data_IF_631742123912
#
_entry.id   IF_631742123912
#
_cell.length_a   1.000
_cell.length_b   1.000
_cell.length_c   1.000
_cell.angle_alpha   90.00
_cell.angle_beta   90.00
_cell.angle_gamma   90.00
#
_symmetry.space_group_name_H-M   'P 1'
#
loop_
_entity.id
_entity.type
_entity.pdbx_description
1 polymer ?
#
# COMPACT_ATOMS: atom_id res chain seq x y z
N UNK A 1 146.26 58.53 0.54
CA UNK A 1 147.26 58.89 -1.41
C UNK A 1 146.79 59.30 -2.53
N UNK A 2 148.07 60.19 -3.06
CA UNK A 2 147.77 61.28 -4.26
C UNK A 2 146.66 61.26 -5.01
N UNK A 3 145.79 62.43 -5.23
CA UNK A 3 144.54 62.36 -5.75
C UNK A 3 145.21 62.40 -7.04
N UNK A 4 145.10 61.37 -7.64
CA UNK A 4 145.38 60.81 -9.68
C UNK A 4 144.08 62.39 -10.03
N UNK A 5 145.35 62.77 -10.72
CA UNK A 5 144.22 64.34 -11.57
C UNK A 5 143.24 62.92 -12.48
N UNK A 6 142.16 63.47 -12.31
CA UNK A 6 141.45 62.93 -14.17
C UNK A 6 142.31 63.76 -15.59
N UNK A 7 142.25 62.47 -15.95
CA UNK A 7 142.91 62.81 -17.29
C UNK A 7 141.89 62.93 -18.20
N UNK A 8 142.39 63.02 -19.86
CA UNK A 8 141.30 63.42 -20.88
C UNK A 8 140.84 62.52 -21.54
N UNK A 9 141.12 60.88 -21.53
CA UNK A 9 140.69 59.76 -22.08
C UNK A 9 139.79 59.03 -21.07
N UNK A 10 139.74 59.63 -19.91
CA UNK A 10 138.75 59.14 -18.80
C UNK A 10 137.26 59.88 -19.16
N UNK A 11 137.49 60.78 -19.41
CA UNK A 11 136.48 61.59 -19.79
C UNK A 11 135.79 61.14 -21.20
N UNK A 12 135.90 60.92 -21.74
CA UNK A 12 136.39 60.68 -23.28
C UNK A 12 135.33 59.28 -23.24
N UNK A 13 136.13 58.51 -22.33
CA UNK A 13 135.33 57.19 -22.28
C UNK A 13 134.16 57.30 -21.67
N UNK A 14 133.75 58.14 -20.56
CA UNK A 14 132.60 58.17 -19.74
C UNK A 14 131.41 58.71 -21.09
N UNK A 15 131.99 59.86 -21.54
CA UNK A 15 130.99 60.51 -23.07
C UNK A 15 130.59 59.29 -23.96
N UNK A 16 131.37 59.11 -24.68
CA UNK A 16 131.37 57.36 -25.30
C UNK A 16 129.90 56.52 -24.96
N UNK A 17 130.25 56.09 -23.27
CA UNK A 17 128.97 55.29 -22.64
C UNK A 17 127.63 55.80 -22.70
N UNK A 18 127.83 57.22 -22.34
CA UNK A 18 126.64 57.68 -22.22
C UNK A 18 125.64 57.97 -23.57
N UNK A 19 126.71 58.01 -24.58
CA UNK A 19 126.16 58.35 -26.15
C UNK A 19 125.41 57.24 -26.20
N UNK A 20 126.56 55.94 -25.92
CA UNK A 20 126.24 54.51 -26.70
C UNK A 20 124.80 53.88 -25.98
N UNK A 21 124.55 54.41 -24.60
CA UNK A 21 123.02 54.29 -23.85
C UNK A 21 122.16 55.31 -24.58
N UNK A 22 122.37 56.16 -25.56
CA UNK A 22 121.07 57.15 -25.79
C UNK A 22 120.84 58.43 -24.98
N UNK A 23 122.22 58.39 -23.62
CA UNK A 23 121.73 59.78 -22.65
C UNK A 23 122.41 60.90 -22.91
N UNK A 24 121.97 61.99 -22.96
CA UNK A 24 122.90 63.19 -23.21
C UNK A 24 124.08 63.52 -22.32
N UNK A 25 125.28 63.38 -22.74
CA UNK A 25 126.52 63.79 -22.11
C UNK A 25 126.74 64.94 -21.56
N UNK A 26 125.80 65.52 -20.52
CA UNK A 26 126.02 66.22 -19.69
C UNK A 26 127.19 66.29 -18.51
N UNK A 27 127.74 67.34 -18.36
CA UNK A 27 128.81 67.68 -17.08
C UNK A 27 128.78 66.43 -15.98
N UNK A 28 127.30 66.68 -15.58
CA UNK A 28 126.94 65.97 -14.12
C UNK A 28 126.94 64.62 -14.57
N UNK A 29 126.21 63.74 -15.43
CA UNK A 29 126.30 62.50 -15.96
C UNK A 29 127.16 62.22 -16.33
N UNK A 30 128.50 62.55 -16.78
CA UNK A 30 129.96 62.19 -17.45
C UNK A 30 130.56 62.22 -15.40
N UNK A 31 130.20 63.28 -15.37
CA UNK A 31 131.16 62.90 -13.90
C UNK A 31 130.46 62.00 -12.71
N UNK A 32 129.32 61.07 -12.91
CA UNK A 32 128.92 60.18 -11.82
C UNK A 32 128.73 59.13 -12.66
N UNK A 33 129.40 59.01 -14.40
CA UNK A 33 130.22 57.66 -14.42
C UNK A 33 131.51 57.73 -14.68
N UNK A 34 132.23 58.89 -14.16
CA UNK A 34 133.80 58.51 -13.51
C UNK A 34 133.55 58.90 -12.01
N UNK A 35 132.33 57.99 -11.27
CA UNK A 35 132.47 57.71 -9.83
C UNK A 35 132.49 58.90 -8.86
N UNK A 36 132.04 59.95 -9.70
CA UNK A 36 132.10 61.50 -8.45
C UNK A 36 133.16 61.97 -8.48
N UNK A 37 134.61 61.35 -9.30
CA UNK A 37 135.75 62.29 -8.92
C UNK A 37 135.75 63.38 -10.08
N UNK A 38 136.87 64.17 -9.90
CA UNK A 38 136.79 64.92 -10.86
C UNK A 38 136.37 66.85 -10.32
N UNK A 39 136.81 67.62 -10.23
CA UNK A 39 136.23 69.19 -10.34
C UNK A 39 135.35 69.21 -11.64
N UNK A 40 133.81 69.67 -11.45
CA UNK A 40 133.00 70.29 -12.57
C UNK A 40 133.61 71.48 -13.97
N UNK A 41 135.02 71.81 -12.88
CA UNK A 41 135.72 72.83 -14.18
C UNK A 41 136.62 71.86 -14.72
N UNK A 42 137.21 71.02 -14.38
CA UNK A 42 137.93 70.20 -15.08
C UNK A 42 137.56 69.19 -15.94
N UNK A 43 136.92 68.61 -15.68
CA UNK A 43 135.55 67.70 -16.62
C UNK A 43 135.42 68.91 -17.55
N UNK A 44 134.61 69.85 -17.31
CA UNK A 44 133.92 70.65 -18.47
C UNK A 44 135.03 71.34 -19.20
N UNK A 45 136.47 71.72 -18.70
CA UNK A 45 137.77 71.91 -19.63
C UNK A 45 138.08 71.04 -20.70
N UNK A 46 138.14 69.33 -20.33
CA UNK A 46 138.24 68.42 -20.89
C UNK A 46 137.57 68.26 -21.84
N UNK A 47 135.96 68.48 -21.47
CA UNK A 47 135.02 68.45 -22.24
C UNK A 47 134.55 69.33 -23.39
N UNK A 48 135.00 70.21 -23.00
CA UNK A 48 135.29 71.15 -24.42
C UNK A 48 136.55 71.17 -25.30
N UNK A 49 137.33 70.76 -25.00
CA UNK A 49 138.83 70.29 -25.33
C UNK A 49 138.73 68.90 -26.44
N UNK A 50 137.32 68.25 -26.20
CA UNK A 50 137.17 66.90 -26.53
C UNK A 50 135.96 67.07 -27.55
N UNK A 51 135.05 68.50 -27.46
CA UNK A 51 134.13 68.88 -28.12
C UNK A 51 135.21 69.61 -29.27
N UNK A 52 136.01 70.61 -28.57
CA UNK A 52 136.78 71.32 -29.86
C UNK A 52 137.55 70.40 -30.52
N UNK A 53 138.44 69.50 -29.85
CA UNK A 53 138.73 68.40 -31.03
C UNK A 53 137.51 67.22 -32.37
N UNK A 54 136.59 67.30 -31.23
CA UNK A 54 135.39 66.56 -32.35
C UNK A 54 134.75 67.77 -33.63
N UNK A 55 134.93 69.21 -32.89
CA UNK A 55 134.52 69.47 -34.04
C UNK A 55 135.03 70.22 -35.04
N UNK A 56 136.77 70.44 -34.72
CA UNK A 56 138.05 70.10 -35.50
C UNK A 56 137.69 69.07 -36.36
N UNK A 57 137.32 67.73 -35.86
CA UNK A 57 136.96 66.55 -36.86
C UNK A 57 136.04 66.80 -38.12
N UNK A 58 134.90 67.77 -37.63
CA UNK A 58 133.99 67.98 -38.58
C UNK A 58 134.16 68.94 -39.24
N UNK A 59 134.88 69.95 -38.88
CA UNK A 59 135.41 70.93 -40.42
C UNK A 59 136.85 70.49 -41.08
N UNK A 60 136.94 69.28 -40.94
CA UNK A 60 137.67 67.93 -41.72
C UNK A 60 136.69 67.72 -43.72
N UNK A 61 135.43 68.20 -43.65
CA UNK A 61 134.81 68.48 -45.25
C UNK A 61 135.99 69.51 -45.65
N UNK A 62 136.98 70.62 -45.34
CA UNK A 62 137.62 70.92 -46.50
C UNK A 62 138.45 70.31 -47.22
N UNK A 63 138.92 68.94 -46.24
CA UNK A 63 140.37 68.33 -47.07
C UNK A 63 139.09 67.00 -47.69
N UNK A 64 138.23 66.80 -48.05
CA UNK A 64 137.81 66.17 -49.26
C UNK A 64 137.63 66.97 -50.54
N UNK A 65 138.06 66.05 -51.40
CA UNK A 65 137.97 66.64 -53.21
C UNK A 65 136.24 66.42 -53.32
N UNK A 66 135.99 67.75 -53.81
CA UNK A 66 134.31 67.40 -54.42
C UNK A 66 133.80 66.56 -55.01
N UNK A 67 134.34 66.08 -55.57
CA UNK A 67 133.86 64.46 -56.05
C UNK A 67 134.00 63.59 -55.30
N UNK A 68 134.17 63.61 -54.18
CA UNK A 68 133.68 62.54 -52.76
C UNK A 68 132.90 62.93 -52.09
N UNK A 69 132.94 64.13 -51.48
CA UNK A 69 131.65 64.57 -51.63
C UNK A 69 129.97 64.35 -51.97
N UNK A 70 130.42 64.71 -53.34
CA UNK A 70 128.91 64.32 -54.14
C UNK A 70 128.94 62.79 -54.95
N UNK A 71 129.39 62.01 -55.04
CA UNK A 71 129.85 60.58 -54.49
C UNK A 71 128.79 60.22 -53.15
N UNK A 72 129.23 60.60 -52.25
CA UNK A 72 128.91 60.42 -50.44
C UNK A 72 127.09 61.21 -50.59
N UNK A 73 127.27 62.41 -50.92
CA UNK A 73 125.86 62.61 -51.25
C UNK A 73 124.98 62.41 -52.03
N UNK A 74 125.28 61.13 -53.15
CA UNK A 74 124.66 60.66 -54.07
C UNK A 74 124.63 59.18 -53.15
N UNK A 75 125.39 58.52 -52.85
CA UNK A 75 124.98 57.42 -52.13
C UNK A 75 123.88 57.48 -50.80
N UNK A 76 123.86 58.63 -49.91
CA UNK A 76 122.77 58.87 -48.87
C UNK A 76 121.81 59.46 -49.78
N UNK A 77 121.72 59.77 -50.50
CA UNK A 77 120.74 60.30 -51.65
C UNK A 77 120.22 59.19 -51.74
N UNK A 78 120.60 58.06 -52.50
CA UNK A 78 120.55 56.49 -53.04
C UNK A 78 119.49 55.63 -51.49
N UNK A 79 120.30 55.79 -50.69
CA UNK A 79 119.93 55.07 -49.72
C UNK A 79 119.23 55.82 -48.57
N UNK A 80 119.16 56.73 -48.55
CA UNK A 80 117.44 57.15 -47.98
C UNK A 80 116.21 57.04 -49.06
N UNK A 81 116.43 57.11 -50.89
CA UNK A 81 115.04 56.89 -51.13
C UNK A 81 114.88 54.98 -50.56
N UNK A 82 116.00 54.48 -50.68
CA UNK A 82 115.66 52.93 -50.79
C UNK A 82 115.16 52.96 -48.93
N UNK A 83 115.40 53.32 -48.26
CA UNK A 83 114.43 53.53 -46.75
C UNK A 83 113.46 53.87 -46.90
N UNK A 84 112.91 55.24 -47.56
CA UNK A 84 111.43 55.63 -47.71
C UNK A 84 110.55 54.85 -48.98
N UNK A 85 111.62 54.15 -49.66
CA UNK A 85 110.95 52.79 -50.25
C UNK A 85 110.48 51.95 -49.36
N UNK A 86 110.94 51.24 -48.87
CA UNK A 86 110.99 50.28 -47.53
C UNK A 86 109.76 50.43 -46.78
N UNK A 87 110.22 51.88 -45.89
CA UNK A 87 109.16 52.65 -45.40
C UNK A 87 107.63 52.68 -45.31
N UNK A 88 107.59 53.00 -47.12
CA UNK A 88 106.66 52.95 -47.80
C UNK A 88 105.81 52.13 -48.21
N UNK A 89 106.64 50.71 -48.30
CA UNK A 89 106.40 48.93 -48.33
C UNK A 89 105.24 48.42 -47.58
N UNK A 90 106.15 49.05 -46.24
CA UNK A 90 106.10 48.59 -44.61
C UNK A 90 105.03 49.24 -43.69
N UNK A 91 104.77 50.67 -44.87
CA UNK A 91 103.54 51.22 -44.16
C UNK A 91 102.23 51.08 -45.09
N UNK A 92 102.14 50.52 -45.93
CA UNK A 92 100.79 50.38 -47.08
C UNK A 92 100.68 48.42 -46.39
N UNK A 93 101.52 47.97 -46.71
CA UNK A 93 101.43 46.50 -45.55
C UNK A 93 100.84 46.52 -44.42
N UNK A 94 100.99 47.60 -43.56
CA UNK A 94 100.69 47.67 -42.29
C UNK A 94 99.24 48.65 -42.27
N UNK A 95 98.99 49.37 -43.33
CA UNK A 95 97.55 49.99 -43.46
C UNK A 95 96.67 48.88 -43.74
N UNK A 96 97.45 48.25 -44.92
CA UNK A 96 96.70 47.04 -45.27
C UNK A 96 96.06 45.89 -44.24
N UNK A 97 97.30 45.92 -43.32
CA UNK A 97 96.78 44.25 -42.14
C UNK A 97 95.83 45.20 -41.66
N UNK A 98 95.81 46.53 -41.05
CA UNK A 98 94.87 47.48 -40.31
C UNK A 98 93.45 47.42 -40.81
N UNK A 99 93.52 47.74 -41.87
CA UNK A 99 92.49 47.58 -42.78
C UNK A 99 91.38 45.77 -42.69
N UNK A 100 92.39 44.96 -43.13
CA UNK A 100 91.50 43.66 -42.98
C UNK A 100 91.61 43.19 -41.71
N UNK A 101 91.93 43.67 -40.63
CA UNK A 101 91.51 43.48 -39.37
C UNK A 101 90.27 44.54 -38.34
N UNK A 102 90.10 45.48 -38.99
CA UNK A 102 89.43 45.94 -39.24
C UNK A 102 87.80 45.70 -39.81
N UNK A 103 87.83 45.36 -40.71
CA UNK A 103 86.94 44.65 -41.79
C UNK A 103 86.56 43.81 -40.98
N UNK A 104 87.57 42.63 -40.49
CA UNK A 104 86.92 41.59 -39.97
C UNK A 104 86.09 41.68 -38.40
N UNK A 105 87.38 42.47 -37.81
CA UNK A 105 86.56 42.91 -36.55
C UNK A 105 85.00 43.67 -36.88
N UNK A 106 84.43 44.45 -37.46
CA UNK A 106 83.19 44.64 -38.09
C UNK A 106 82.63 43.66 -38.75
N UNK A 107 82.88 42.71 -39.28
CA UNK A 107 81.97 41.41 -39.32
C UNK A 107 81.87 40.56 -38.76
N UNK A 108 82.95 40.05 -37.37
CA UNK A 108 82.34 39.59 -36.08
C UNK A 108 81.32 40.74 -35.30
N UNK A 109 81.67 41.97 -35.16
CA UNK A 109 80.57 42.85 -34.53
C UNK A 109 79.01 42.52 -35.32
N UNK A 110 78.64 42.70 -36.53
CA UNK A 110 77.46 42.61 -37.02
C UNK A 110 77.03 41.03 -36.88
N UNK A 111 78.04 40.05 -37.00
CA UNK A 111 77.67 38.44 -36.93
C UNK A 111 76.64 38.31 -35.26
N UNK A 112 77.74 38.67 -34.52
CA UNK A 112 77.39 38.93 -32.78
C UNK A 112 76.01 39.71 -32.47
N UNK A 113 76.02 40.90 -33.08
CA UNK A 113 74.60 41.39 -33.09
C UNK A 113 73.56 40.80 -34.05
N UNK A 114 73.87 40.31 -35.04
CA UNK A 114 72.69 39.17 -35.59
C UNK A 114 72.20 37.81 -34.53
N UNK A 115 73.00 37.48 -34.26
CA UNK A 115 73.20 35.97 -33.25
C UNK A 115 72.51 36.45 -31.85
N UNK A 116 72.79 37.87 -31.18
CA UNK A 116 72.08 38.47 -29.96
C UNK A 116 70.63 38.75 -30.51
N UNK A 117 70.60 39.41 -31.28
CA UNK A 117 69.08 40.07 -32.01
C UNK A 117 67.97 38.29 -32.40
N UNK A 118 68.84 37.30 -32.62
CA UNK A 118 67.59 36.47 -32.66
C UNK A 118 67.95 35.58 -31.27
N UNK A 119 68.59 35.50 -30.69
CA UNK A 119 68.41 34.53 -28.93
C UNK A 119 67.40 35.59 -28.84
N UNK A 120 67.39 37.01 -28.41
CA UNK A 120 66.07 38.00 -27.58
C UNK A 120 64.88 37.59 -28.08
N UNK A 121 65.06 37.07 -29.59
CA UNK A 121 63.50 36.93 -30.47
C UNK A 121 63.46 35.53 -29.68
N UNK A 122 63.84 34.42 -29.62
CA UNK A 122 63.43 33.04 -29.04
C UNK A 122 63.68 33.06 -27.64
N UNK A 123 63.94 33.93 -27.31
CA UNK A 123 63.99 34.26 -25.31
C UNK A 123 62.29 34.82 -25.30
N UNK A 124 62.11 35.50 -26.14
CA UNK A 124 60.66 36.02 -25.95
C UNK A 124 59.45 35.61 -26.61
N UNK A 125 59.86 34.59 -27.48
CA UNK A 125 59.10 33.74 -28.08
C UNK A 125 59.00 32.33 -27.22
N UNK A 126 59.97 31.71 -26.13
CA UNK A 126 60.12 30.99 -25.45
C UNK A 126 58.78 31.01 -24.07
N UNK A 127 59.51 33.24 -23.47
CA UNK A 127 58.66 33.22 -22.70
C UNK A 127 56.87 33.18 -22.98
N UNK A 128 56.75 33.69 -23.86
CA UNK A 128 55.30 33.15 -24.75
C UNK A 128 54.43 32.13 -24.40
N UNK A 129 55.24 31.31 -24.73
CA UNK A 129 54.89 29.74 -24.72
C UNK A 129 55.14 29.51 -23.93
N UNK A 130 55.57 29.68 -23.03
CA UNK A 130 55.82 28.99 -21.55
C UNK A 130 54.20 29.61 -20.65
N UNK A 131 54.20 30.75 -21.40
CA UNK A 131 52.81 31.43 -20.54
C UNK A 131 51.77 30.88 -21.05
N UNK A 132 51.33 30.52 -21.88
CA UNK A 132 50.85 30.05 -22.75
C UNK A 132 50.20 28.83 -22.11
N UNK A 133 51.40 27.68 -21.72
CA UNK A 133 51.39 26.70 -21.34
C UNK A 133 50.73 26.37 -19.61
N UNK A 134 50.99 27.58 -19.43
CA UNK A 134 50.61 27.75 -17.64
C UNK A 134 49.21 28.02 -18.04
N UNK A 135 49.05 29.05 -18.70
CA UNK A 135 47.29 29.20 -19.13
C UNK A 135 46.84 28.26 -19.44
N UNK A 136 47.57 26.93 -20.13
CA UNK A 136 46.78 25.99 -21.01
C UNK A 136 46.33 24.84 -19.86
N UNK A 137 47.39 24.83 -18.44
CA UNK A 137 47.36 23.88 -17.21
C UNK A 137 46.51 24.52 -16.44
N UNK A 138 46.22 25.79 -16.00
CA UNK A 138 45.03 26.12 -15.26
C UNK A 138 44.13 26.13 -15.88
N UNK A 139 43.64 26.14 -17.02
CA UNK A 139 42.33 26.02 -17.86
C UNK A 139 42.12 23.81 -18.06
N UNK A 140 43.66 23.65 -17.98
CA UNK A 140 43.21 21.78 -17.73
C UNK A 140 42.40 21.38 -16.46
N UNK A 141 42.88 21.97 -15.53
CA UNK A 141 42.40 21.84 -13.88
C UNK A 141 41.16 22.52 -13.51
N UNK A 142 40.78 23.49 -14.02
CA UNK A 142 39.21 24.14 -13.67
C UNK A 142 38.42 23.26 -14.59
N UNK A 143 38.44 22.64 -15.79
CA UNK A 143 37.75 21.73 -16.66
C UNK A 143 38.00 20.27 -15.30
N UNK A 144 38.97 19.88 -15.21
CA UNK A 144 38.84 18.56 -14.03
C UNK A 144 38.05 18.75 -13.38
N UNK A 145 38.41 20.07 -12.31
CA UNK A 145 37.40 20.22 -11.33
C UNK A 145 35.90 20.43 -11.64
N UNK A 146 35.71 20.71 -12.47
CA UNK A 146 33.99 21.14 -12.81
C UNK A 146 33.62 19.74 -13.96
N UNK A 147 34.52 18.57 -14.27
CA UNK A 147 33.73 17.50 -14.66
C UNK A 147 33.83 16.50 -13.30
N UNK A 148 34.78 16.60 -12.26
CA UNK A 148 34.68 16.31 -10.83
C UNK A 148 32.93 16.78 -10.41
N UNK A 149 32.68 17.50 -10.41
CA UNK A 149 31.77 18.54 -9.63
C UNK A 149 30.61 17.75 -10.63
N UNK A 150 30.18 17.79 -11.80
CA UNK A 150 29.68 17.51 -12.51
C UNK A 150 29.35 15.89 -12.53
N UNK A 151 30.36 14.78 -12.42
CA UNK A 151 30.10 13.56 -11.92
C UNK A 151 29.37 13.04 -10.44
N UNK A 152 29.69 13.86 -9.42
CA UNK A 152 29.27 14.11 -8.46
C UNK A 152 27.49 14.80 -8.35
N UNK A 153 27.49 15.50 -9.39
CA UNK A 153 26.12 15.98 -8.88
C UNK A 153 25.17 14.96 -9.78
N UNK A 154 25.61 14.30 -10.96
CA UNK A 154 25.21 13.10 -11.60
C UNK A 154 24.68 11.64 -10.75
N UNK A 155 25.67 11.74 -9.61
CA UNK A 155 25.84 10.35 -8.85
C UNK A 155 24.99 10.56 -8.10
N UNK A 156 24.77 12.17 -7.38
CA UNK A 156 23.28 12.33 -6.26
C UNK A 156 22.23 12.07 -7.46
N UNK A 157 21.80 12.55 -8.48
CA UNK A 157 20.65 12.58 -9.28
C UNK A 157 20.45 11.19 -9.50
N UNK A 158 21.07 10.31 -9.50
CA UNK A 158 21.09 8.89 -9.57
C UNK A 158 20.60 8.43 -8.70
N UNK A 159 21.35 8.53 -7.59
CA UNK A 159 20.64 7.78 -6.30
C UNK A 159 19.32 8.86 -5.70
N UNK A 160 18.81 9.83 -5.98
CA UNK A 160 17.81 10.69 -5.93
C UNK A 160 16.32 9.93 -7.05
N UNK A 161 17.05 9.57 -7.97
CA UNK A 161 16.29 8.70 -9.37
C UNK A 161 15.89 7.46 -8.37
N UNK A 162 16.80 6.20 -7.66
CA UNK A 162 16.42 5.32 -7.59
C UNK A 162 15.75 5.44 -6.62
N UNK A 163 15.55 6.02 -5.57
CA UNK A 163 14.73 6.27 -4.05
C UNK A 163 13.24 7.28 -4.86
N UNK A 164 13.10 8.08 -5.79
CA UNK A 164 12.19 7.98 -6.57
C UNK A 164 11.47 6.72 -7.04
N UNK A 165 11.95 6.12 -7.86
CA UNK A 165 11.85 4.80 -8.04
C UNK A 165 10.95 3.85 -7.41
N UNK A 166 11.70 3.54 -6.21
CA UNK A 166 11.18 2.60 -5.14
C UNK A 166 10.40 3.55 -4.58
N UNK A 167 10.11 4.95 -4.38
CA UNK A 167 9.00 5.44 -3.81
C UNK A 167 7.79 5.09 -4.75
N UNK A 168 7.55 5.27 -6.05
CA UNK A 168 6.98 4.77 -6.97
C UNK A 168 6.34 3.18 -7.11
N UNK A 169 7.34 2.94 -7.20
CA UNK A 169 6.83 1.35 -6.88
C UNK A 169 6.24 0.83 -5.50
N UNK A 170 6.62 0.89 -4.52
CA UNK A 170 5.78 1.61 -2.93
C UNK A 170 4.41 1.69 -3.00
N UNK A 171 4.55 2.93 -3.80
CA UNK A 171 2.90 3.28 -4.21
C UNK A 171 1.58 2.60 -4.92
N UNK A 172 2.40 2.25 -6.07
CA UNK A 172 1.53 1.33 -6.96
C UNK A 172 1.68 0.15 -6.22
N UNK A 173 2.26 -0.70 -5.85
CA UNK A 173 1.84 -1.71 -4.73
C UNK A 173 0.64 -1.66 -3.80
N UNK A 174 0.94 -0.32 -2.98
CA UNK A 174 -0.46 0.13 -1.86
C UNK A 174 -1.43 0.49 -3.03
N UNK A 175 -1.29 0.80 -3.85
CA UNK A 175 -2.91 1.16 -4.53
C UNK A 175 -3.14 -0.74 -5.36
N UNK A 176 -2.46 -1.50 -5.74
CA UNK A 176 -2.76 -2.71 -6.06
C UNK A 176 -3.96 -3.06 -5.20
N UNK A 177 -2.77 -3.22 -3.89
CA UNK A 177 -3.66 -3.88 -2.56
C UNK A 177 -4.87 -3.02 -1.70
N UNK A 178 -4.80 -1.94 -2.30
CA UNK A 178 -5.94 -1.19 -1.96
C UNK A 178 -7.29 -1.64 -3.03
N UNK A 179 -7.10 -1.58 -4.40
CA UNK A 179 -7.72 -2.36 -5.27
C UNK A 179 -7.69 -3.79 -5.26
N UNK A 180 -7.01 -4.35 -4.84
CA UNK A 180 -7.49 -6.41 -4.24
C UNK A 180 -8.43 -5.78 -3.05
N UNK A 181 -8.10 -5.51 -2.15
CA UNK A 181 -9.03 -5.37 -1.04
C UNK A 181 -10.36 -4.65 -1.11
N UNK A 182 -10.48 -3.58 -2.04
CA UNK A 182 -11.50 -3.42 -2.49
C UNK A 182 -12.84 -4.70 -3.40
N UNK A 183 -11.72 -4.73 -4.25
CA UNK A 183 -12.87 -6.27 -4.98
C UNK A 183 -12.56 -7.03 -4.13
N UNK A 184 -12.25 -7.71 -2.91
CA UNK A 184 -12.47 -8.73 -2.26
C UNK A 184 -13.74 -7.89 -1.08
N UNK A 185 -13.56 -6.96 -0.67
CA UNK A 185 -14.94 -6.26 -0.23
C UNK A 185 -16.26 -6.68 -1.13
N UNK A 186 -16.41 -5.58 -2.70
CA UNK A 186 -17.17 -6.04 -3.52
C UNK A 186 -17.76 -7.25 -3.68
N UNK A 187 -16.70 -8.12 -3.84
CA UNK A 187 -17.17 -9.66 -4.12
C UNK A 187 -17.95 -10.46 -2.83
N UNK A 188 -16.82 -10.10 -1.30
CA UNK A 188 -18.19 -9.96 -0.56
C UNK A 188 -19.62 -9.78 -0.01
N UNK A 189 -19.46 -8.49 -0.29
CA UNK A 189 -20.85 -7.93 -0.39
C UNK A 189 -21.62 -8.55 -1.17
N UNK A 190 -21.52 -9.08 -2.72
CA UNK A 190 -22.22 -9.57 -3.37
C UNK A 190 -22.34 -10.82 -3.13
N UNK A 191 -22.13 -11.78 -2.57
CA UNK A 191 -22.07 -13.16 -2.11
C UNK A 191 -22.96 -13.22 -1.07
N UNK A 192 -22.57 -12.37 0.20
CA UNK A 192 -23.80 -11.81 0.96
C UNK A 192 -24.94 -12.07 0.85
N UNK A 193 -25.31 -10.87 -0.57
CA UNK A 193 -25.97 -10.07 -1.04
C UNK A 193 -27.20 -12.02 -1.42
N UNK A 194 -26.50 -12.56 -2.38
CA UNK A 194 -26.62 -13.47 -3.26
C UNK A 194 -27.16 -14.56 -1.44
N UNK A 195 -26.61 -15.15 -1.10
CA UNK A 195 -26.87 -16.23 0.11
C UNK A 195 -27.99 -15.50 0.60
N UNK A 196 -28.32 -13.78 0.91
CA UNK A 196 -29.97 -13.27 1.51
C UNK A 196 -30.75 -14.32 0.37
N UNK A 197 -30.81 -13.78 -0.73
CA UNK A 197 -31.93 -13.89 -1.49
C UNK A 197 -31.88 -15.56 -1.72
N UNK A 198 -30.81 -16.08 -1.99
CA UNK A 198 -31.17 -17.81 -1.38
C UNK A 198 -32.34 -18.25 -0.47
N UNK A 199 -31.66 -17.53 0.71
CA UNK A 199 -32.50 -17.79 2.14
C UNK A 199 -33.87 -17.20 1.91
N UNK A 200 -34.18 -16.20 1.30
CA UNK A 200 -35.47 -15.78 1.48
C UNK A 200 -36.59 -16.41 0.23
N UNK A 201 -35.82 -16.65 -0.97
CA UNK A 201 -35.95 -17.97 -1.97
C UNK A 201 -37.29 -19.03 -1.41
N UNK A 202 -35.77 -19.29 -0.76
CA UNK A 202 -36.18 -20.88 0.26
C UNK A 202 -37.06 -20.73 0.77
N UNK A 203 -37.59 -19.86 2.14
CA UNK A 203 -38.68 -19.34 2.97
C UNK A 203 -39.93 -18.80 2.08
N UNK A 204 -39.68 -18.37 1.17
CA UNK A 204 -40.75 -18.04 -0.23
C UNK A 204 -41.04 -19.84 -0.58
N UNK A 205 -40.90 -20.19 -0.70
CA UNK A 205 -40.64 -21.61 -1.89
C UNK A 205 -41.94 -22.61 -0.43
N UNK A 206 -41.06 -22.31 1.20
CA UNK A 206 -41.65 -23.31 1.44
C UNK A 206 -43.19 -22.84 2.50
N UNK A 207 -42.91 -21.58 2.66
CA UNK A 207 -44.72 -20.85 2.89
C UNK A 207 -45.50 -21.25 1.77
N UNK A 208 -45.03 -21.52 0.21
CA UNK A 208 -45.82 -21.51 -0.73
C UNK A 208 -46.27 -23.13 -0.45
N UNK A 209 -45.32 -24.03 -0.66
CA UNK A 209 -45.78 -25.38 -0.03
C UNK A 209 -47.18 -25.33 0.97
N UNK A 210 -46.55 -25.21 2.09
CA UNK A 210 -47.29 -24.73 3.54
C UNK A 210 -48.98 -24.11 3.22
N UNK A 211 -49.05 -23.33 2.22
CA UNK A 211 -50.41 -22.69 1.68
C UNK A 211 -51.01 -23.55 0.68
N UNK A 212 -49.80 -24.14 0.28
CA UNK A 212 -50.82 -25.47 -0.23
C UNK A 212 -51.12 -26.77 -0.14
N UNK A 213 -50.82 -26.94 0.79
CA UNK A 213 -51.20 -28.59 1.83
C UNK A 213 -52.59 -27.83 2.82
N UNK A 214 -51.92 -26.58 3.64
CA UNK A 214 -53.14 -25.85 3.87
C UNK A 214 -54.98 -26.20 2.99
N UNK A 215 -54.63 -25.49 1.55
CA UNK A 215 -55.47 -25.23 0.71
C UNK A 215 -56.12 -26.94 0.63
N UNK A 216 -54.85 -27.42 0.67
CA UNK A 216 -55.64 -29.37 0.40
C UNK A 216 -56.04 -29.38 1.25
N UNK A 217 -55.82 -29.45 2.43
CA UNK A 217 -56.29 -29.88 3.73
C UNK A 217 -58.07 -28.95 4.15
N UNK A 218 -57.85 -27.77 3.29
CA UNK A 218 -59.71 -26.75 3.52
C UNK A 218 -60.26 -27.24 2.47
N UNK A 219 -60.19 -28.13 1.37
CA UNK A 219 -60.51 -28.46 0.27
C UNK A 219 -61.36 -29.80 1.14
N UNK A 220 -60.41 -30.72 1.39
CA UNK A 220 -61.17 -31.53 1.89
C UNK A 220 -61.89 -31.94 3.32
N UNK A 221 -61.31 -30.63 3.78
CA UNK A 221 -62.53 -30.49 5.13
C UNK A 221 -63.99 -29.33 4.90
N UNK A 222 -63.84 -29.04 3.86
CA UNK A 222 -65.22 -28.65 2.89
C UNK A 222 -65.89 -29.69 2.36
N UNK A 223 -65.21 -30.77 1.56
CA UNK A 223 -65.95 -31.99 1.13
C UNK A 223 -66.23 -32.94 2.86
N UNK A 224 -65.70 -32.80 3.55
CA UNK A 224 -66.67 -33.74 4.86
C UNK A 224 -67.74 -32.79 5.33
N UNK A 225 -67.72 -31.58 5.28
CA UNK A 225 -68.70 -30.68 5.69
C UNK A 225 -70.17 -31.03 5.03
N UNK A 226 -69.64 -30.88 3.31
CA UNK A 226 -70.32 -30.78 2.43
C UNK A 226 -71.36 -32.00 2.61
N UNK A 227 -70.64 -33.45 3.24
CA UNK A 227 -71.35 -34.60 3.08
C UNK A 227 -71.67 -34.91 4.61
N UNK A 228 -71.17 -34.03 5.52
CA UNK A 228 -72.40 -34.23 6.87
C UNK A 228 -73.72 -33.63 6.64
N UNK A 229 -73.25 -32.36 6.44
CA UNK A 229 -74.43 -31.56 5.78
C UNK A 229 -75.75 -32.61 4.54
N UNK A 230 -75.22 -33.40 4.07
CA UNK A 230 -76.52 -34.18 3.00
C UNK A 230 -77.06 -35.17 4.26
N UNK A 231 -75.88 -35.79 5.06
CA UNK A 231 -76.23 -36.75 6.11
C UNK A 231 -76.95 -36.27 6.63
N UNK A 232 -76.90 -34.90 7.58
CA UNK A 232 -78.36 -34.42 8.19
C UNK A 232 -79.20 -34.00 7.92
N UNK A 233 -79.43 -33.44 6.42
CA UNK A 233 -80.11 -33.39 5.39
C UNK A 233 -81.36 -34.85 5.69
N UNK A 234 -80.45 -36.32 5.32
CA UNK A 234 -81.33 -37.22 5.21
C UNK A 234 -81.84 -37.85 6.49
N UNK A 235 -80.90 -37.39 7.72
CA UNK A 235 -81.42 -37.67 9.00
C UNK A 235 -82.95 -37.31 9.89
N UNK A 236 -82.83 -35.85 8.97
CA UNK A 236 -83.43 -34.88 9.49
C UNK A 236 -85.44 -34.81 8.62
N UNK A 237 -84.95 -35.62 7.25
CA UNK A 237 -86.09 -36.52 6.01
C UNK A 237 -86.49 -38.18 7.17
N UNK A 238 -85.83 -38.69 7.73
CA UNK A 238 -86.21 -39.80 8.14
C UNK A 238 -86.15 -39.82 9.91
N UNK A 239 -86.05 -38.48 10.08
CA UNK A 239 -86.74 -37.92 11.54
C UNK A 239 -88.33 -37.28 11.91
N UNK A 240 -88.28 -36.79 10.71
CA UNK A 240 -89.88 -36.30 9.94
C UNK A 240 -90.69 -37.69 9.40
N UNK A 241 -90.21 -38.58 9.02
CA UNK A 241 -91.03 -39.64 8.46
C UNK A 241 -91.08 -40.55 9.72
N UNK A 242 -90.10 -40.55 10.77
CA UNK A 242 -90.61 -41.83 11.93
C UNK A 242 -91.76 -40.57 12.84
N UNK A 243 -91.57 -39.35 12.91
CA UNK A 243 -92.49 -38.45 13.65
C UNK A 243 -93.92 -38.83 13.28
N UNK A 244 -93.95 -38.68 11.54
CA UNK A 244 -94.96 -38.76 11.12
C UNK A 244 -95.74 -40.12 11.15
N UNK A 245 -95.04 -41.54 11.70
CA UNK A 245 -95.18 -42.57 11.74
C UNK A 245 -95.25 -42.50 13.27
N UNK A 246 -94.71 -42.43 13.94
CA UNK A 246 -95.39 -42.08 15.31
C UNK A 246 -97.00 -41.13 15.93
N UNK A 247 -96.67 -40.45 14.94
CA UNK A 247 -98.07 -39.45 15.38
C UNK A 247 -99.49 -40.26 14.77
N UNK A 248 -99.42 -40.93 13.85
CA UNK A 248 -99.95 -42.23 13.19
C UNK A 248 -100.29 -43.16 14.56
N UNK A 249 -99.34 -43.94 14.67
CA UNK A 249 -99.71 -44.71 15.77
C UNK A 249 -99.99 -43.89 17.30
N UNK A 250 -99.72 -43.10 17.40
CA UNK A 250 -100.58 -42.31 18.62
C UNK A 250 -101.82 -42.06 18.28
N UNK A 251 -101.98 -41.65 17.26
CA UNK A 251 -103.63 -41.50 16.46
C UNK A 251 -104.30 -42.65 16.74
N UNK A 252 -103.74 -43.82 16.15
CA UNK A 252 -104.29 -45.48 16.24
C UNK A 252 -104.31 -45.52 17.68
N UNK A 253 -103.47 -45.70 18.59
CA UNK A 253 -103.60 -45.67 20.10
C UNK A 253 -104.99 -45.31 20.69
N UNK A 254 -105.27 -43.76 20.26
CA UNK A 254 -106.04 -42.62 21.25
C UNK A 254 -107.29 -43.68 20.42
N UNK A 255 -107.75 -43.69 19.30
CA UNK A 255 -108.95 -44.75 18.72
C UNK A 255 -109.19 -45.85 19.85
N UNK A 256 -107.91 -46.73 19.94
CA UNK A 256 -107.87 -47.91 20.54
C UNK A 256 -108.05 -47.51 21.87
N UNK A 257 -107.55 -46.56 22.51
CA UNK A 257 -108.35 -45.91 24.06
C UNK A 257 -109.44 -45.72 24.43
N UNK A 258 -110.08 -45.15 23.32
CA UNK A 258 -111.19 -44.64 23.09
C UNK A 258 -112.66 -45.90 22.87
N UNK A 259 -111.92 -46.81 22.36
CA UNK A 259 -112.82 -48.08 21.91
C UNK A 259 -112.60 -48.98 23.06
N UNK A 260 -111.54 -48.95 24.02
CA UNK A 260 -111.67 -49.45 25.28
C UNK A 260 -112.46 -48.56 26.05
N UNK A 261 -112.09 -47.63 26.47
CA UNK A 261 -112.96 -46.60 27.31
C UNK A 261 -114.35 -47.13 26.84
N UNK A 262 -114.89 -47.03 25.72
CA UNK A 262 -116.51 -47.03 25.42
C UNK A 262 -116.59 -48.51 25.79
N UNK A 263 -115.85 -50.14 25.67
CA UNK A 263 -115.90 -51.01 25.93
C UNK A 263 -116.15 -51.52 27.92
N UNK A 264 -114.97 -50.77 28.32
CA UNK A 264 -115.30 -50.59 29.92
C UNK A 264 -116.80 -49.93 30.22
N UNK A 265 -117.02 -49.06 29.74
CA UNK A 265 -118.47 -48.21 29.61
C UNK A 265 -119.74 -49.01 29.49
N UNK A 266 -119.56 -50.26 28.54
CA UNK A 266 -120.30 -51.19 28.41
C UNK A 266 -120.27 -52.05 28.88
N UNK A 267 -119.27 -52.86 29.60
CA UNK A 267 -118.74 -53.88 30.98
C UNK A 267 -118.92 -53.48 32.10
N UNK A 268 -119.16 -52.30 32.72
CA UNK A 268 -119.62 -51.68 33.57
C UNK A 268 -120.99 -51.66 33.83
N UNK A 269 -121.32 -51.31 32.35
CA UNK A 269 -123.43 -51.28 32.50
C UNK A 269 -124.10 -52.74 32.39
N UNK A 270 -122.88 -53.59 32.09
CA UNK A 270 -123.50 -55.06 31.91
C UNK A 270 -122.99 -55.71 33.40
N UNK A 271 -121.77 -54.87 34.28
CA UNK A 271 -121.65 -55.06 35.41
C UNK A 271 -122.70 -54.88 36.64
N UNK A 272 -123.56 -53.29 36.33
CA UNK A 272 -124.42 -52.67 36.96
C UNK A 272 -125.87 -53.63 36.79
N UNK A 273 -125.72 -54.20 35.11
CA UNK A 273 -127.27 -54.99 34.78
C UNK A 273 -126.96 -56.32 35.62
N UNK A 274 -125.92 -57.19 36.25
CA UNK A 274 -125.32 -58.11 36.70
C UNK A 274 -125.70 -57.87 37.84
N UNK A 275 -125.26 -56.67 38.67
CA UNK A 275 -125.22 -56.75 40.32
C UNK A 275 -127.10 -56.42 40.51
N UNK A 276 -128.07 -55.66 39.14
CA UNK A 276 -129.04 -55.43 39.60
C UNK A 276 -130.20 -56.94 39.22
N UNK A 277 -129.19 -57.64 38.65
CA UNK A 277 -130.04 -58.95 38.37
C UNK A 277 -129.63 -59.95 39.65
N UNK A 278 -128.72 -59.92 40.00
CA UNK A 278 -128.06 -60.28 41.49
C UNK A 278 -128.81 -59.84 42.54
N UNK A 279 -129.21 -58.51 42.62
CA UNK A 279 -130.35 -58.23 43.92
C UNK A 279 -131.69 -58.63 43.25
N UNK A 280 -131.98 -59.22 42.33
CA UNK A 280 -133.47 -59.23 42.24
C UNK A 280 -133.77 -60.63 42.31
N UNK A 281 -132.37 -61.60 42.34
CA UNK A 281 -132.06 -63.18 42.61
C UNK A 281 -132.28 -63.19 44.04
N UNK A 282 -130.71 -62.30 45.25
CA UNK A 282 -131.53 -61.76 46.09
C UNK A 282 -133.26 -61.90 46.88
N UNK A 283 -134.15 -61.05 46.11
CA UNK A 283 -135.57 -60.42 46.31
C UNK A 283 -136.10 -61.81 45.81
N UNK A 284 -136.13 -62.43 44.96
CA UNK A 284 -136.53 -63.97 44.73
C UNK A 284 -136.40 -64.37 45.86
N UNK A 285 -134.71 -64.84 46.42
CA UNK A 285 -134.66 -65.83 47.41
C UNK A 285 -134.96 -65.55 48.65
N UNK A 286 -135.85 -64.25 49.29
CA UNK A 286 -136.17 -63.51 50.05
C UNK A 286 -137.91 -63.44 49.85
N UNK A 287 -138.68 -64.06 48.52
CA UNK A 287 -139.76 -64.53 48.67
C UNK A 287 -139.39 -65.89 48.34
N UNK A 288 -139.18 -66.82 48.19
CA UNK A 288 -138.63 -68.33 48.49
C UNK A 288 -138.78 -68.01 50.00
N UNK A 289 -137.83 -67.86 50.65
CA UNK A 289 -138.00 -67.82 52.47
C UNK A 289 -139.62 -67.21 52.84
N UNK A 290 -139.83 -66.43 53.05
CA UNK A 290 -141.37 -66.16 52.83
C UNK A 290 -142.62 -67.01 52.73
N UNK A 291 -142.03 -67.62 51.59
CA UNK A 291 -143.02 -68.50 51.18
C UNK A 291 -142.74 -70.16 51.51
N UNK A 292 -141.73 -70.61 52.20
CA UNK A 292 -141.73 -71.12 52.83
C UNK A 292 -142.14 -71.28 54.60
N UNK A 293 -142.08 -70.14 54.88
CA UNK A 293 -142.58 -69.46 56.29
C UNK A 293 -143.74 -69.73 56.07
N UNK A 294 -144.44 -69.36 55.26
CA UNK A 294 -146.28 -69.55 54.95
C UNK A 294 -146.37 -71.05 54.77
N UNK A 295 -146.01 -71.48 54.20
CA UNK A 295 -146.51 -72.99 54.17
C UNK A 295 -146.12 -73.88 55.76
N UNK A 296 -145.20 -73.21 56.20
CA UNK A 296 -144.62 -73.70 57.52
C UNK A 296 -146.10 -73.40 58.38
N UNK A 297 -146.49 -72.09 58.28
CA UNK A 297 -147.73 -71.56 58.77
C UNK A 297 -148.46 -72.00 58.77
N UNK A 298 -149.25 -73.00 57.42
CA UNK A 298 -149.81 -73.59 56.85
C UNK A 298 -149.84 -74.78 57.32
N UNK A 299 -149.01 -75.50 57.45
CA UNK A 299 -148.79 -76.71 58.24
C UNK A 299 -149.44 -77.23 59.81
N UNK A 300 -149.24 -76.00 60.63
CA UNK A 300 -149.43 -75.60 61.92
C UNK A 300 -150.89 -75.58 62.21
N UNK A 301 -151.73 -74.22 60.82
CA UNK A 301 -153.11 -74.02 60.92
C UNK A 301 -153.26 -76.03 60.58
N UNK A 302 -153.17 -76.57 59.99
CA UNK A 302 -153.38 -77.52 59.74
C UNK A 302 -153.68 -78.81 60.71
N UNK A 303 -152.52 -79.07 61.77
CA UNK A 303 -152.33 -79.63 62.80
C UNK A 303 -153.35 -79.33 63.81
N UNK A 304 -153.72 -77.76 63.68
CA UNK A 304 -154.62 -77.35 64.64
C UNK A 304 -156.21 -77.97 64.67
N UNK A 305 -156.46 -77.61 63.24
CA UNK A 305 -157.68 -78.22 62.70
C UNK A 305 -158.02 -79.34 63.15
N UNK A 306 -156.81 -80.09 62.89
CA UNK A 306 -156.97 -82.15 63.10
C UNK A 306 -157.14 -82.39 64.89
N UNK A 307 -156.95 -81.58 65.65
CA UNK A 307 -156.65 -81.57 66.70
C UNK A 307 -158.10 -81.31 67.37
N UNK A 308 -158.85 -80.38 66.89
CA UNK A 308 -160.39 -79.80 67.24
C UNK A 308 -161.30 -80.56 66.28
N UNK A 309 -160.89 -81.44 65.15
CA UNK A 309 -161.88 -82.62 64.77
C UNK A 309 -161.93 -83.95 65.85
N UNK A 310 -160.38 -84.13 66.14
CA UNK A 310 -160.91 -85.57 66.85
C UNK A 310 -161.73 -85.04 68.42
N UNK A 311 -161.60 -84.62 68.97
CA UNK A 311 -161.95 -83.76 69.79
C UNK A 311 -163.70 -83.88 69.74
N UNK A 312 -164.41 -83.37 68.54
CA UNK A 312 -165.62 -83.47 68.15
C UNK A 312 -165.85 -84.88 68.00
N UNK A 313 -165.02 -85.67 67.58
CA UNK A 313 -165.21 -87.14 66.91
C UNK A 313 -165.26 -87.97 68.41
N UNK A 314 -164.74 -87.55 69.49
CA UNK A 314 -164.80 -88.38 71.10
C UNK A 314 -165.91 -87.85 71.39
N UNK A 315 -166.51 -86.70 71.66
CA UNK A 315 -168.22 -86.47 71.95
C UNK A 315 -168.86 -87.13 71.28
N UNK A 316 -169.13 -87.32 69.89
CA UNK A 316 -169.96 -88.12 68.80
C UNK A 316 -170.13 -89.55 69.63
N UNK A 317 -168.91 -90.14 69.55
CA UNK A 317 -169.36 -91.57 70.00
C UNK A 317 -169.80 -91.42 71.45
N UNK A 318 -169.29 -90.97 72.76
CA UNK A 318 -170.15 -91.36 73.82
C UNK A 318 -171.61 -90.70 73.96
N UNK A 319 -172.10 -89.85 73.04
CA UNK A 319 -173.59 -89.98 73.07
C UNK A 319 -174.42 -91.11 72.43
N UNK A 320 -173.63 -91.48 71.43
CA UNK A 320 -174.12 -92.62 70.92
C UNK A 320 -174.21 -94.40 71.72
N UNK A 321 -174.06 -94.45 72.74
CA UNK A 321 -173.67 -95.37 74.09
C UNK A 321 -174.58 -95.17 74.96
N UNK A 322 -175.56 -94.33 74.66
CA UNK A 322 -176.20 -93.82 76.02
C UNK A 322 -178.04 -93.97 75.06
N UNK A 323 -177.87 -94.50 74.47
CA UNK A 323 -179.59 -94.64 73.28
C UNK A 323 -179.08 -96.06 72.94
N UNK A 324 -178.42 -97.12 73.33
CA UNK A 324 -178.61 -98.19 72.73
C UNK A 324 -178.75 -99.36 74.20
N UNK A 325 -179.61 -98.97 74.79
CA UNK A 325 -179.70 -99.68 75.87
C UNK A 325 -181.18 -99.60 76.83
N UNK A 326 -181.83 -99.56 76.14
CA UNK A 326 -183.28 -99.77 76.05
C UNK A 326 -184.07 -100.60 75.13
N UNK A 327 -184.18 -101.84 75.23
CA UNK A 327 -185.20 -102.52 74.58
C UNK A 327 -185.28 -103.91 74.07
N UNK A 328 -185.33 -104.99 75.51
CA UNK A 328 -185.90 -106.20 75.40
C UNK A 328 -185.69 -106.59 76.72
N UNK A 329 -186.87 -106.95 77.07
CA UNK A 329 -187.30 -108.68 78.72
C UNK A 329 -186.68 -108.12 79.74
N UNK A 330 -187.37 -109.08 80.84
CA UNK A 330 -186.97 -109.18 82.29
C UNK A 330 -186.51 -110.24 82.99
N UNK A 331 -185.81 -110.44 84.34
CA UNK A 331 -185.43 -111.72 85.01
C UNK A 331 -184.55 -112.55 84.96
N UNK A 332 -183.52 -112.82 85.55
CA UNK A 332 -182.65 -113.80 86.50
C UNK A 332 -181.81 -114.84 85.49
N UNK A 333 -180.61 -115.56 85.78
CA UNK A 333 -179.22 -115.35 86.81
C UNK A 333 -178.51 -115.65 86.62
N UNK A 334 -177.23 -115.59 86.78
CA UNK A 334 -176.00 -115.91 86.99
C UNK A 334 -174.83 -114.82 86.87
#
# INVERSE_FOLDING_TARGET
MARGGINKALVSNARETLISRGENPSIDAIRVELGNTGSKSTIHRYLREIEEEASARLDDETLLSQPIKELVGRLASVLRQEAQSLVEEHQTKHQNQVRSLTDRLQELENSLANTNNTLEAKERELKVVLSDLDASKASEETLKANASKANQANEKLQVLLAEKQAQNESLEEKHRHNREAMEHYRQSVKDQREQDQRKHEHQVQQLQAEIRALNQTLSVKQGDITQLNKDNGRLVAELGATQKTLAKIEDEQRKLTTNLDLKTEETDSLQTQLSELKDQSEEIDKLKKLNEELLAWKAEALVSIGKLETEISIKTDMMNRLLAEKSKTPEASE
#
